data_IF_871882617372
#
_entry.id   IF_871882617372
#
_cell.length_a   1.000
_cell.length_b   1.000
_cell.length_c   1.000
_cell.angle_alpha   90.00
_cell.angle_beta   90.00
_cell.angle_gamma   90.00
#
_symmetry.space_group_name_H-M   'P 1'
#
loop_
_entity.id
_entity.type
_entity.pdbx_description
1 polymer ?
#
# COMPACT_ATOMS: atom_id res chain seq x y z
N UNK A 1 12.71 5.70 8.30
CA UNK A 1 11.78 5.69 9.60
C UNK A 1 10.85 5.55 10.07
N UNK A 2 9.99 4.74 11.33
CA UNK A 2 8.81 4.39 11.53
C UNK A 2 8.89 4.98 12.81
N UNK A 3 7.77 5.55 13.11
CA UNK A 3 7.27 6.12 14.73
C UNK A 3 6.58 5.20 15.24
N UNK A 4 6.81 5.13 16.42
CA UNK A 4 5.95 4.14 16.94
C UNK A 4 5.38 4.63 18.20
N UNK A 5 4.11 5.37 18.57
CA UNK A 5 3.99 6.00 19.81
C UNK A 5 3.07 4.95 20.71
N UNK A 6 3.63 5.04 22.05
CA UNK A 6 3.01 3.89 23.10
C UNK A 6 1.74 5.05 23.64
N UNK A 7 0.77 4.42 23.38
CA UNK A 7 -0.13 4.98 24.44
C UNK A 7 -0.16 4.80 25.81
N UNK A 8 0.40 3.86 26.46
CA UNK A 8 0.48 3.60 27.99
C UNK A 8 1.37 4.59 28.69
N UNK A 9 2.67 4.79 28.36
CA UNK A 9 3.56 5.61 28.47
C UNK A 9 4.21 6.86 28.08
N UNK A 10 3.13 7.15 26.79
CA UNK A 10 3.03 8.62 26.22
C UNK A 10 4.44 8.78 25.53
N UNK A 11 5.40 7.25 25.25
CA UNK A 11 6.53 7.80 24.44
C UNK A 11 6.57 7.77 22.93
N UNK A 12 7.41 7.94 22.91
CA UNK A 12 7.96 7.49 20.97
C UNK A 12 8.85 6.61 21.09
N UNK A 13 9.07 5.93 20.57
CA UNK A 13 9.75 5.26 19.93
C UNK A 13 10.23 4.92 18.33
N UNK A 14 11.24 4.11 18.04
CA UNK A 14 11.69 5.36 16.12
C UNK A 14 12.36 3.32 15.74
N UNK A 15 11.54 2.79 15.15
CA UNK A 15 11.77 1.82 14.23
C UNK A 15 13.07 2.27 12.79
N UNK A 16 14.13 1.73 12.93
CA UNK A 16 14.92 2.26 11.17
C UNK A 16 14.79 1.22 10.62
N UNK A 17 14.24 1.80 9.08
CA UNK A 17 14.25 0.71 8.32
C UNK A 17 15.15 1.28 7.10
N UNK A 18 16.31 0.37 7.00
CA UNK A 18 17.67 0.12 6.74
C UNK A 18 18.13 1.77 6.52
N UNK A 19 20.16 1.54 6.92
CA UNK A 19 20.67 2.39 6.95
C UNK A 19 21.70 2.48 5.50
N UNK A 20 21.44 1.36 4.42
CA UNK A 20 21.81 1.58 3.38
C UNK A 20 20.79 2.34 2.09
N UNK A 21 19.64 2.46 2.06
CA UNK A 21 19.16 3.54 1.23
C UNK A 21 19.46 4.59 1.23
N UNK A 22 20.60 5.07 0.97
CA UNK A 22 21.12 6.18 0.83
C UNK A 22 20.45 7.44 0.31
N UNK A 23 19.34 6.67 -0.45
CA UNK A 23 18.24 7.53 -1.33
C UNK A 23 17.14 7.88 -0.58
N UNK A 24 16.76 9.06 0.19
CA UNK A 24 15.54 9.28 0.21
C UNK A 24 14.31 8.40 0.22
N UNK A 25 13.93 7.71 1.08
CA UNK A 25 13.05 6.86 1.62
C UNK A 25 11.84 7.25 0.27
N UNK A 26 11.86 6.18 -0.81
CA UNK A 26 10.78 6.98 -1.98
C UNK A 26 9.73 7.09 -1.90
N UNK A 27 8.90 8.59 -1.62
CA UNK A 27 7.74 8.65 -1.07
C UNK A 27 6.78 7.90 -1.02
N UNK A 28 6.37 6.40 -1.53
CA UNK A 28 6.03 5.74 -2.57
C UNK A 28 5.63 4.61 -1.30
N UNK A 29 5.96 4.62 -0.10
CA UNK A 29 5.67 3.84 1.21
C UNK A 29 4.24 3.78 1.60
N UNK A 30 3.32 2.75 1.85
CA UNK A 30 2.69 2.48 2.10
C UNK A 30 2.43 1.34 3.71
N UNK A 31 2.07 1.67 4.53
CA UNK A 31 1.48 1.02 5.99
C UNK A 31 0.58 -0.06 5.62
N UNK A 32 1.02 -1.17 5.49
CA UNK A 32 -0.26 -2.21 5.95
C UNK A 32 0.04 -3.08 7.40
N UNK A 33 -1.35 -3.66 7.62
CA UNK A 33 -1.42 -4.71 8.70
C UNK A 33 -1.26 -6.02 8.39
N UNK A 34 0.25 -6.44 8.54
CA UNK A 34 0.36 -8.15 7.35
C UNK A 34 0.15 -9.23 8.78
N UNK A 35 -0.68 -9.28 9.00
CA UNK A 35 -0.94 -10.59 10.04
C UNK A 35 -0.81 -10.39 11.04
N UNK A 36 -1.21 -8.99 11.94
CA UNK A 36 -1.28 -8.59 13.09
C UNK A 36 0.47 -8.14 13.29
N UNK A 37 1.51 -7.95 11.77
CA UNK A 37 2.92 -7.18 11.94
C UNK A 37 3.04 -5.84 11.23
N UNK A 38 3.53 -4.86 11.48
CA UNK A 38 3.38 -4.08 10.61
C UNK A 38 4.44 -3.85 9.26
N UNK A 39 3.58 -4.09 8.36
CA UNK A 39 4.21 -4.41 6.40
C UNK A 39 4.20 -2.95 6.28
N UNK A 40 5.36 -2.71 4.88
CA UNK A 40 5.32 -1.54 4.41
C UNK A 40 5.52 -1.89 2.62
N UNK A 41 4.72 -1.37 1.86
CA UNK A 41 4.26 -1.79 0.59
C UNK A 41 5.16 -0.70 0.13
N UNK A 42 6.14 -0.92 -0.89
CA UNK A 42 6.51 -0.04 -2.15
C UNK A 42 6.78 -0.44 -3.33
N UNK A 43 7.36 0.43 -4.21
CA UNK A 43 7.54 0.49 -5.75
C UNK A 43 9.00 0.81 -5.52
N UNK A 44 9.97 0.28 -5.85
CA UNK A 44 11.91 0.76 -6.49
C UNK A 44 11.76 2.02 -6.94
N UNK A 45 10.97 2.39 -7.92
CA UNK A 45 11.28 2.91 -8.81
C UNK A 45 10.45 4.41 -8.85
N UNK A 46 9.34 4.68 -8.26
CA UNK A 46 8.62 5.72 -8.02
C UNK A 46 7.67 5.76 -6.71
N UNK A 47 7.43 7.11 -6.58
CA UNK A 47 6.17 7.32 -5.60
C UNK A 47 4.81 6.33 -5.87
N UNK A 48 4.31 6.26 -7.12
CA UNK A 48 3.61 5.55 -7.91
C UNK A 48 3.81 4.82 -8.60
N UNK A 49 2.81 3.43 -9.12
CA UNK A 49 2.99 1.75 -9.87
C UNK A 49 2.61 2.45 -11.00
N UNK A 50 3.21 2.42 -12.28
CA UNK A 50 2.68 2.40 -13.79
C UNK A 50 2.67 1.37 -14.01
N UNK A 51 2.42 1.46 -15.68
CA UNK A 51 2.53 0.43 -16.11
C UNK A 51 3.98 -0.54 -16.33
N UNK A 52 4.94 0.54 -16.35
CA UNK A 52 6.40 -0.01 -16.78
C UNK A 52 6.92 -1.13 -15.09
N UNK A 53 6.77 -1.00 -13.98
CA UNK A 53 6.75 -1.34 -12.97
C UNK A 53 6.61 -2.96 -13.17
N UNK A 54 7.56 -3.56 -12.81
CA UNK A 54 8.24 -5.08 -12.89
C UNK A 54 7.64 -6.43 -11.56
N UNK A 55 8.19 -5.14 -10.03
CA UNK A 55 7.64 -6.04 -8.91
C UNK A 55 7.34 -4.50 -7.64
N UNK A 56 6.63 -5.08 -6.92
CA UNK A 56 6.46 -4.51 -5.64
C UNK A 56 7.56 -5.22 -4.80
N UNK A 57 7.59 -4.75 -4.07
CA UNK A 57 8.40 -5.13 -2.55
C UNK A 57 7.47 -5.36 -1.33
N UNK A 58 7.34 -5.68 -0.59
CA UNK A 58 6.95 -5.98 0.41
C UNK A 58 8.02 -6.61 2.10
N UNK A 59 8.16 -5.46 2.89
CA UNK A 59 9.04 -5.43 4.08
C UNK A 59 8.19 -5.58 4.91
N UNK A 60 8.33 -6.54 5.98
CA UNK A 60 7.48 -7.06 7.37
C UNK A 60 8.59 -7.13 8.73
N UNK A 61 8.31 -5.87 9.47
CA UNK A 61 8.55 -5.71 10.96
C UNK A 61 8.69 -7.12 11.45
N UNK A 62 9.82 -7.76 11.63
CA UNK A 62 10.15 -9.07 12.61
C UNK A 62 10.53 -9.05 13.90
N UNK A 63 11.21 -7.46 14.11
CA UNK A 63 11.56 -7.28 15.46
C UNK A 63 11.96 -5.63 15.26
N UNK A 64 10.84 -5.18 16.16
CA UNK A 64 10.55 -3.61 16.59
C UNK A 64 11.96 -3.01 17.21
N UNK A 65 12.36 -3.68 18.11
CA UNK A 65 13.55 -3.41 19.12
C UNK A 65 15.20 -3.41 18.38
N UNK A 66 15.20 -4.45 17.63
CA UNK A 66 16.29 -4.86 16.83
C UNK A 66 15.97 -4.53 15.16
N UNK A 67 15.18 -3.53 14.49
CA UNK A 67 15.29 -3.19 13.95
C UNK A 67 15.21 -3.73 12.71
N UNK A 68 14.91 -5.48 12.77
CA UNK A 68 14.42 -6.13 11.59
C UNK A 68 13.64 -6.56 10.97
N UNK A 69 13.80 -6.08 9.85
CA UNK A 69 13.42 -6.48 8.43
C UNK A 69 13.32 -7.59 7.72
N UNK A 70 12.22 -8.50 7.35
CA UNK A 70 11.51 -9.07 6.38
C UNK A 70 11.31 -8.47 4.76
N UNK A 71 12.37 -9.01 3.86
CA UNK A 71 11.52 -8.80 2.17
C UNK A 71 11.18 -9.68 1.34
N UNK A 72 9.96 -9.23 0.88
CA UNK A 72 9.45 -10.05 -0.14
C UNK A 72 9.23 -9.40 -1.23
N UNK A 73 9.31 -10.07 -2.13
CA UNK A 73 9.05 -9.41 -3.80
C UNK A 73 7.97 -9.93 -4.36
N UNK A 74 7.15 -9.49 -4.91
CA UNK A 74 6.16 -9.52 -5.51
C UNK A 74 6.27 -9.36 -6.96
N UNK A 75 6.51 -10.17 -7.89
CA UNK A 75 6.48 -10.01 -9.29
C UNK A 75 5.44 -9.66 -9.86
N UNK A 76 4.78 -8.51 -10.64
CA UNK A 76 3.63 -8.53 -11.51
C UNK A 76 3.92 -9.32 -12.89
N UNK A 77 2.66 -9.61 -13.37
CA UNK A 77 2.17 -10.69 -14.05
C UNK A 77 2.23 -10.14 -15.50
N UNK A 78 2.59 -10.53 -17.00
CA UNK A 78 2.70 -9.65 -17.78
C UNK A 78 1.75 -9.11 -18.00
N UNK A 79 -0.06 -9.66 -17.68
CA UNK A 79 -1.13 -8.77 -17.82
C UNK A 79 -0.93 -7.01 -17.02
N UNK A 80 -0.21 -7.19 -16.20
CA UNK A 80 -0.14 -6.28 -15.76
C UNK A 80 -0.41 -4.83 -16.44
N UNK A 81 0.65 -5.14 -17.60
CA UNK A 81 0.49 -4.04 -18.71
C UNK A 81 -0.74 -3.79 -19.23
N UNK A 82 -1.68 -4.55 -19.33
CA UNK A 82 -2.64 -4.28 -20.24
C UNK A 82 -3.92 -4.05 -19.39
N UNK A 83 -3.67 -4.18 -17.71
CA UNK A 83 -4.84 -3.86 -16.76
C UNK A 83 -4.18 -2.40 -16.33
N UNK A 84 -2.78 -1.99 -16.17
CA UNK A 84 -2.42 -0.82 -15.44
C UNK A 84 -2.28 0.47 -16.76
N UNK A 85 -3.00 1.31 -17.07
CA UNK A 85 -2.82 2.12 -17.94
C UNK A 85 -2.12 3.42 -17.46
N UNK A 86 -2.35 3.67 -16.06
CA UNK A 86 -2.27 4.94 -15.68
C UNK A 86 -1.53 4.95 -14.27
N UNK A 87 -1.06 6.02 -13.88
CA UNK A 87 -0.30 5.70 -12.91
C UNK A 87 -1.30 5.76 -11.61
N UNK A 88 -0.80 4.41 -10.64
CA UNK A 88 -1.64 4.23 -9.52
C UNK A 88 -0.51 4.14 -8.42
N UNK A 89 -1.59 4.46 -7.10
CA UNK A 89 -1.20 4.44 -5.41
C UNK A 89 -1.96 3.52 -5.33
N UNK A 90 -0.96 2.59 -4.33
CA UNK A 90 -0.91 1.70 -3.14
C UNK A 90 -1.83 2.31 -2.50
N UNK A 91 -3.01 1.32 -1.97
CA UNK A 91 -4.03 1.70 -0.98
C UNK A 91 -3.45 1.32 0.03
N UNK A 92 -3.20 0.01 0.13
CA UNK A 92 -3.02 -0.98 1.48
C UNK A 92 -2.83 -2.86 0.84
N UNK A 93 -3.26 -3.44 1.92
CA UNK A 93 -3.28 -5.16 1.72
C UNK A 93 -4.59 -5.32 2.36
N UNK A 94 -5.54 -6.39 1.64
CA UNK A 94 -6.42 -7.14 2.59
C UNK A 94 -6.09 -8.19 2.61
N UNK A 95 -5.34 -9.51 3.81
CA UNK A 95 -5.06 -10.33 4.52
C UNK A 95 -3.75 -10.07 4.37
N UNK A 96 -3.44 -11.24 3.74
CA UNK A 96 -1.59 -11.19 3.29
C UNK A 96 -1.61 -11.67 1.78
N UNK A 97 -2.45 -11.40 1.40
CA UNK A 97 -2.41 -11.65 -0.25
C UNK A 97 -2.88 -10.92 -1.37
N UNK A 98 -3.71 -10.12 -0.77
CA UNK A 98 -4.52 -8.92 -2.05
C UNK A 98 -3.67 -7.63 -2.04
N UNK A 99 -3.09 -6.53 -2.49
CA UNK A 99 -2.83 -5.73 -2.59
C UNK A 99 -3.63 -4.91 -3.62
N UNK A 100 -4.09 -3.70 -2.88
CA UNK A 100 -4.56 -2.90 -3.20
C UNK A 100 -4.29 -1.78 -3.95
N UNK A 101 -5.29 -1.11 -5.16
CA UNK A 101 -4.42 0.10 -5.86
C UNK A 101 -5.19 0.76 -6.62
N UNK A 102 -5.34 1.85 -6.46
CA UNK A 102 -6.17 2.83 -6.85
C UNK A 102 -5.75 4.10 -7.91
N UNK A 103 -6.03 4.62 -9.22
CA UNK A 103 -5.64 5.89 -9.82
C UNK A 103 -4.78 6.94 -8.93
N UNK A 104 -4.04 7.59 -8.92
CA UNK A 104 -3.53 8.48 -8.45
C UNK A 104 -4.14 10.08 -8.58
N UNK A 105 -4.91 10.32 -10.05
CA UNK A 105 -6.34 10.98 -10.47
C UNK A 105 -7.34 10.75 -10.25
N UNK A 106 -8.08 9.50 -9.46
CA UNK A 106 -9.40 9.56 -9.55
C UNK A 106 -10.32 10.57 -9.58
N UNK A 107 -11.11 10.46 -10.86
CA UNK A 107 -12.54 11.15 -10.80
C UNK A 107 -13.13 10.24 -11.14
N UNK A 108 -14.66 10.29 -10.60
CA UNK A 108 -15.63 9.38 -10.87
C UNK A 108 -16.17 9.60 -12.33
N UNK A 109 -16.64 7.95 -13.03
CA UNK A 109 -16.43 7.26 -12.41
C UNK A 109 -15.14 6.43 -11.74
N UNK A 110 -14.98 5.61 -11.37
CA UNK A 110 -13.91 4.91 -10.36
C UNK A 110 -13.54 4.29 -10.20
N UNK A 111 -12.41 3.34 -10.34
CA UNK A 111 -12.06 1.95 -9.70
C UNK A 111 -11.09 1.49 -9.37
N UNK A 112 -10.99 0.14 -8.57
CA UNK A 112 -9.17 -0.24 -8.22
C UNK A 112 -9.23 -1.45 -8.41
N UNK A 113 -7.95 -1.15 -8.61
CA UNK A 113 -7.29 -2.68 -8.96
C UNK A 113 -6.87 -3.72 -7.29
N UNK A 114 -6.94 -5.02 -7.52
CA UNK A 114 -6.59 -5.97 -6.51
C UNK A 114 -5.82 -6.78 -7.57
N UNK A 115 -4.35 -6.66 -6.55
CA UNK A 115 -3.30 -7.92 -7.08
C UNK A 115 -3.38 -8.73 -5.48
N UNK A 116 -3.61 -10.31 -6.41
CA UNK A 116 -3.10 -11.84 -5.39
C UNK A 116 -1.69 -11.77 -6.00
N UNK A 117 -0.88 -11.52 -4.83
CA UNK A 117 0.09 -12.25 -5.06
C UNK A 117 1.04 -13.43 -5.15
N UNK A 118 0.30 -14.47 -4.50
CA UNK A 118 -0.16 -15.88 -4.50
C UNK A 118 -0.48 -16.46 -5.69
N UNK A 119 -1.48 -15.97 -6.49
CA UNK A 119 -2.27 -16.52 -7.47
C UNK A 119 -1.87 -16.04 -8.75
N UNK A 120 -1.07 -14.74 -8.39
CA UNK A 120 -1.00 -13.55 -9.22
C UNK A 120 -2.16 -13.05 -10.04
N UNK A 121 -3.16 -12.75 -9.60
CA UNK A 121 -4.19 -12.59 -10.82
C UNK A 121 -4.31 -11.03 -10.40
N UNK A 122 -5.04 -10.12 -11.44
CA UNK A 122 -5.06 -9.11 -11.29
C UNK A 122 -6.95 -9.03 -11.45
N UNK A 123 -7.67 -7.97 -10.52
CA UNK A 123 -8.89 -7.56 -10.73
C UNK A 123 -8.76 -6.43 -10.90
N UNK A 124 -10.00 -5.96 -11.69
CA UNK A 124 -10.25 -4.45 -11.37
C UNK A 124 -11.58 -3.97 -11.65
N UNK A 125 -12.07 -3.52 -10.39
CA UNK A 125 -13.63 -3.42 -9.77
C UNK A 125 -13.83 -1.70 -9.77
N UNK A 126 -14.83 -1.26 -10.57
CA UNK A 126 -15.61 -0.37 -11.04
C UNK A 126 -16.18 0.17 -9.10
N UNK A 127 -15.86 1.12 -8.65
CA UNK A 127 -16.84 1.88 -7.71
C UNK A 127 -18.35 2.13 -8.14
N UNK A 128 -19.47 1.73 -7.69
CA UNK A 128 -20.78 2.19 -7.99
C UNK A 128 -21.14 2.89 -6.44
N UNK A 129 -22.25 3.79 -6.97
CA UNK A 129 -23.41 4.64 -5.99
C UNK A 129 -21.84 5.96 -6.01
N UNK A 130 -21.78 6.39 -6.47
CA UNK A 130 -20.47 7.58 -6.91
C UNK A 130 -21.49 8.67 -8.05
N UNK A 131 -22.83 8.02 -8.79
CA UNK A 131 -22.82 8.59 -9.54
C UNK A 131 -22.94 10.32 -9.61
N UNK A 132 -23.50 10.88 -8.42
CA UNK A 132 -23.84 12.31 -8.13
C UNK A 132 -22.65 13.07 -8.30
N UNK A 133 -21.91 12.42 -7.97
CA UNK A 133 -20.02 13.25 -7.69
C UNK A 133 -19.06 12.73 -9.69
N UNK A 134 -19.94 13.03 -10.47
CA UNK A 134 -19.54 12.37 -11.40
C UNK A 134 -18.32 13.81 -12.22
N UNK A 135 -16.76 13.48 -12.52
CA UNK A 135 -16.13 14.10 -12.69
C UNK A 135 -15.58 15.11 -11.81
N UNK A 136 -16.05 14.83 -10.25
CA UNK A 136 -15.17 15.10 -9.12
C UNK A 136 -14.25 14.32 -8.73
N UNK A 137 -12.90 14.48 -7.85
CA UNK A 137 -11.84 13.61 -7.28
C UNK A 137 -12.25 12.69 -6.33
N UNK A 138 -11.78 11.56 -6.39
CA UNK A 138 -12.24 10.78 -5.20
C UNK A 138 -10.71 10.42 -4.53
N UNK A 139 -11.03 9.91 -3.29
CA UNK A 139 -9.82 9.27 -2.75
C UNK A 139 -10.44 8.24 -1.94
N UNK A 140 -9.70 7.15 -2.23
CA UNK A 140 -9.92 5.49 -1.77
C UNK A 140 -9.16 5.27 -0.16
N UNK A 141 -9.66 5.52 0.85
CA UNK A 141 -8.89 4.49 1.64
C UNK A 141 -9.44 3.15 2.50
N UNK A 142 -8.44 2.31 2.37
CA UNK A 142 -8.82 0.69 3.05
C UNK A 142 -8.78 0.80 4.56
N UNK A 143 -9.89 -0.30 4.92
CA UNK A 143 -10.40 -0.21 6.66
C UNK A 143 -10.21 1.31 7.25
N UNK A 144 -11.10 1.74 6.09
CA UNK A 144 -12.06 3.33 6.98
C UNK A 144 -12.52 2.70 8.00
N UNK A 145 -12.74 2.92 9.43
CA UNK A 145 -13.34 3.30 10.87
C UNK A 145 -14.22 4.61 11.21
N UNK A 146 -15.80 4.43 10.86
CA UNK A 146 -15.93 6.17 11.48
C UNK A 146 -15.66 6.36 12.55
N UNK A 147 -15.80 5.25 13.73
CA UNK A 147 -16.08 5.54 14.97
C UNK A 147 -14.96 4.55 16.10
N UNK A 148 -13.50 5.22 15.81
CA UNK A 148 -12.82 4.34 17.49
C UNK A 148 -12.86 4.73 18.38
N UNK A 149 -14.14 3.96 19.26
CA UNK A 149 -14.03 4.37 20.54
C UNK A 149 -12.96 3.88 21.13
N UNK A 150 -12.15 4.34 21.88
CA UNK A 150 -11.24 3.95 23.02
C UNK A 150 -11.86 2.98 24.26
N UNK A 151 -11.73 1.43 24.09
CA UNK A 151 -12.61 1.28 25.73
C UNK A 151 -11.45 1.23 26.67
#
# INVERSE_FOLDING_TARGET
>A
MVACFDLRSEKFSFVKFMETFSRTMHHSTTLVNYDGKLGLIMSRSSRHVSQANKSLELWVLRDGAKHEWSKHVYVLPPSWKDVVTETMRIIGMVGTSEIVLSPSFQYVPSYIIYFNVESKRIRKVGIQGLEAFQGKRSYTYLNYVENVKFI
#
